data_IF_343998742988
#
_entry.id   IF_343998742988
#
_cell.length_a   1.000
_cell.length_b   1.000
_cell.length_c   1.000
_cell.angle_alpha   90.00
_cell.angle_beta   90.00
_cell.angle_gamma   90.00
#
_symmetry.space_group_name_H-M   'P 1'
#
loop_
_entity.id
_entity.type
_entity.pdbx_description
1 polymer ?
#
# COMPACT_ATOMS: atom_id res chain seq x y z
N UNK A 1 24.68 2.37 -0.31
CA UNK A 1 24.86 1.28 1.00
C UNK A 1 23.87 2.40 2.05
N UNK A 2 24.37 3.79 2.39
CA UNK A 2 23.14 4.03 3.42
C UNK A 2 21.95 4.12 2.83
N UNK A 3 21.83 3.93 1.61
CA UNK A 3 19.84 4.15 1.36
C UNK A 3 19.35 2.46 0.99
N UNK A 4 20.29 1.69 1.74
CA UNK A 4 19.73 0.44 1.70
C UNK A 4 19.66 0.06 3.68
N UNK A 5 20.88 0.38 4.11
CA UNK A 5 20.78 0.31 5.68
C UNK A 5 19.35 1.29 5.97
N UNK A 6 18.91 2.14 6.01
CA UNK A 6 17.95 3.04 6.12
C UNK A 6 16.53 2.39 5.91
N UNK A 7 16.64 1.68 5.04
CA UNK A 7 15.24 0.50 4.24
C UNK A 7 14.85 -0.36 5.38
N UNK A 8 16.43 -1.27 5.08
CA UNK A 8 16.12 -2.36 6.19
C UNK A 8 16.01 -2.11 7.93
N UNK A 9 16.41 -1.25 8.16
CA UNK A 9 16.03 -0.50 9.37
C UNK A 9 14.51 -0.02 9.47
N UNK A 10 13.83 0.82 8.54
CA UNK A 10 12.94 0.96 8.24
C UNK A 10 11.72 -0.24 8.21
N UNK A 11 12.41 -1.22 7.91
CA UNK A 11 11.46 -2.66 7.43
C UNK A 11 11.21 -3.50 8.58
N UNK A 12 12.52 -3.57 9.00
CA UNK A 12 12.24 -4.33 10.80
C UNK A 12 11.53 -3.38 11.97
N UNK A 13 11.68 -1.99 11.60
CA UNK A 13 10.96 -1.14 12.64
C UNK A 13 9.56 -1.59 12.60
N UNK A 14 8.74 -1.29 11.12
CA UNK A 14 7.30 -1.71 10.57
C UNK A 14 7.51 -3.41 11.11
N UNK A 15 8.30 -4.37 10.79
CA UNK A 15 7.84 -5.80 11.73
C UNK A 15 7.44 -5.61 12.87
N UNK A 16 8.38 -4.97 13.77
CA UNK A 16 8.58 -5.28 15.01
C UNK A 16 6.90 -4.64 15.67
N UNK A 17 6.33 -3.29 14.93
CA UNK A 17 4.83 -2.77 15.59
C UNK A 17 4.07 -3.56 14.67
N UNK A 18 3.89 -4.62 13.77
CA UNK A 18 3.12 -5.42 13.54
C UNK A 18 3.17 -6.25 13.99
N UNK A 19 4.35 -7.26 14.56
CA UNK A 19 4.21 -8.35 16.07
C UNK A 19 3.76 -7.83 17.18
N UNK A 20 4.15 -6.37 18.11
CA UNK A 20 2.79 -6.23 18.49
C UNK A 20 1.65 -6.20 19.14
N UNK A 21 1.07 -5.58 17.49
CA UNK A 21 -0.37 -5.18 17.38
C UNK A 21 -1.13 -5.98 16.71
N UNK A 22 -0.94 -7.68 16.16
CA UNK A 22 -1.42 -8.85 15.54
C UNK A 22 -2.33 -9.38 16.93
N UNK A 23 -1.83 -9.48 18.18
CA UNK A 23 -2.24 -10.40 19.02
C UNK A 23 -3.49 -9.38 19.38
N UNK A 24 -3.29 -7.96 19.68
CA UNK A 24 -4.91 -7.40 19.75
C UNK A 24 -5.65 -7.50 18.29
N UNK A 25 -5.39 -7.49 17.21
CA UNK A 25 -5.66 -7.50 15.96
C UNK A 25 -6.88 -9.11 16.33
N UNK A 26 -6.28 -9.83 16.27
CA UNK A 26 -6.73 -11.02 16.52
C UNK A 26 -8.09 -11.27 17.14
N UNK A 27 -7.51 -10.67 18.58
CA UNK A 27 -8.75 -10.98 19.33
C UNK A 27 -9.61 -9.99 19.66
N UNK A 28 -9.61 -8.57 18.70
CA UNK A 28 -10.38 -7.51 18.31
C UNK A 28 -11.18 -7.88 16.72
N UNK A 29 -10.52 -8.30 15.97
CA UNK A 29 -10.95 -8.07 14.69
C UNK A 29 -11.65 -9.47 13.99
N UNK A 30 -11.09 -10.42 14.66
CA UNK A 30 -11.83 -11.80 14.10
C UNK A 30 -12.95 -12.34 15.19
N UNK A 31 -13.25 -11.59 16.27
CA UNK A 31 -14.36 -11.30 16.73
C UNK A 31 -15.78 -11.09 16.54
N UNK A 32 -15.39 -9.63 15.29
CA UNK A 32 -16.20 -8.68 15.63
C UNK A 32 -16.57 -7.99 13.67
N UNK A 33 -17.98 -8.09 14.04
CA UNK A 33 -18.22 -7.57 12.14
C UNK A 33 -17.45 -7.24 11.22
N UNK A 34 -17.42 -8.00 10.11
CA UNK A 34 -16.30 -7.35 9.21
C UNK A 34 -16.85 -6.11 8.72
N UNK A 35 -15.55 -4.94 8.93
CA UNK A 35 -15.93 -3.97 8.15
C UNK A 35 -14.53 -3.41 6.94
N UNK A 36 -15.44 -2.87 6.16
CA UNK A 36 -14.17 -2.19 4.62
C UNK A 36 -13.30 -1.68 5.41
N UNK A 37 -12.69 -1.11 6.58
CA UNK A 37 -11.96 -0.77 6.81
C UNK A 37 -11.18 -1.75 7.20
N UNK A 38 -11.12 -3.08 7.54
CA UNK A 38 -10.17 -4.26 7.43
C UNK A 38 -9.72 -4.54 6.19
N UNK A 39 -10.46 -5.17 5.56
CA UNK A 39 -9.92 -5.41 3.84
C UNK A 39 -8.99 -4.57 3.46
N UNK A 40 -9.58 -3.35 3.68
CA UNK A 40 -8.19 -2.02 3.02
C UNK A 40 -6.91 -2.20 4.11
N UNK A 41 -6.84 -2.63 5.17
CA UNK A 41 -5.96 -2.24 6.21
C UNK A 41 -5.26 -3.81 5.85
N UNK A 42 -5.28 -4.76 5.57
CA UNK A 42 -5.28 -6.00 5.07
C UNK A 42 -4.50 -5.55 4.02
N UNK A 43 -5.07 -5.67 3.08
CA UNK A 43 -4.50 -5.32 1.41
C UNK A 43 -3.06 -4.03 1.56
N UNK A 44 -3.01 -3.09 2.42
CA UNK A 44 -2.33 -2.40 2.86
C UNK A 44 -1.20 -2.79 3.53
N UNK A 45 -1.64 -3.50 4.56
CA UNK A 45 -0.13 -4.79 5.25
C UNK A 45 0.22 -5.60 3.83
N UNK A 46 -0.18 -6.33 3.16
CA UNK A 46 0.49 -6.85 2.08
C UNK A 46 1.35 -6.32 1.34
N UNK A 47 0.77 -4.65 0.72
CA UNK A 47 1.35 -4.22 0.65
C UNK A 47 2.89 -3.57 0.64
N UNK A 48 2.78 -3.68 1.81
CA UNK A 48 4.12 -3.50 2.44
C UNK A 48 5.18 -4.53 1.91
N UNK A 49 4.90 -5.56 2.89
CA UNK A 49 5.27 -7.11 2.21
C UNK A 49 6.18 -6.84 0.87
N UNK A 50 5.11 -6.73 -0.31
CA UNK A 50 5.67 -6.77 -1.48
C UNK A 50 6.65 -6.06 -1.53
N UNK A 51 7.09 -4.77 -0.84
CA UNK A 51 7.74 -3.54 -1.41
C UNK A 51 9.41 -4.31 -0.84
N UNK A 52 8.97 -5.20 0.09
CA UNK A 52 10.22 -5.39 0.71
C UNK A 52 11.03 -6.69 0.04
N UNK A 53 10.07 -7.74 -0.67
CA UNK A 53 10.12 -8.66 -1.59
C UNK A 53 11.03 -8.21 -2.60
N UNK A 54 10.57 -7.04 -3.57
CA UNK A 54 10.65 -6.52 -4.51
C UNK A 54 12.34 -5.83 -4.55
N UNK A 55 13.20 -5.00 -3.66
CA UNK A 55 14.30 -5.20 -3.18
C UNK A 55 15.38 -6.28 -3.22
N UNK A 56 14.27 -7.06 -2.22
CA UNK A 56 15.36 -8.64 -2.37
C UNK A 56 15.30 -9.10 -3.71
N UNK A 57 14.42 -9.31 -4.78
CA UNK A 57 14.73 -9.26 -6.22
C UNK A 57 15.80 -8.66 -7.40
N UNK A 58 15.84 -7.57 -6.70
CA UNK A 58 16.70 -6.24 -7.05
C UNK A 58 18.34 -6.69 -6.38
N UNK A 59 18.35 -6.96 -5.46
CA UNK A 59 19.24 -7.84 -4.74
C UNK A 59 19.72 -9.07 -5.19
N UNK A 60 19.31 -9.76 -6.22
CA UNK A 60 19.97 -10.90 -6.90
C UNK A 60 19.66 -12.19 -6.71
N UNK A 61 18.52 -12.36 -5.21
CA UNK A 61 18.28 -13.01 -4.12
C UNK A 61 17.40 -14.08 -4.62
N UNK A 62 16.86 -13.53 -5.43
CA UNK A 62 15.18 -14.61 -5.80
C UNK A 62 14.93 -14.26 -7.51
N UNK A 63 15.12 -15.18 -8.22
CA UNK A 63 15.11 -15.34 -9.75
C UNK A 63 13.78 -14.79 -9.86
N UNK A 64 13.70 -13.59 -10.59
CA UNK A 64 12.07 -12.97 -10.93
C UNK A 64 11.42 -13.61 -12.26
N UNK A 65 10.63 -14.60 -11.20
CA UNK A 65 8.99 -14.64 -11.77
C UNK A 65 8.29 -13.35 -12.08
N UNK A 66 8.46 -13.07 -13.12
CA UNK A 66 7.18 -12.15 -14.11
C UNK A 66 5.91 -11.38 -13.06
N UNK A 67 5.39 -13.26 -12.61
CA UNK A 67 4.20 -12.82 -11.27
C UNK A 67 4.29 -11.79 -10.52
N UNK A 68 5.72 -11.56 -9.64
CA UNK A 68 5.85 -10.64 -8.48
C UNK A 68 5.87 -9.59 -8.79
N UNK A 69 6.50 -9.12 -10.27
CA UNK A 69 7.05 -7.54 -10.82
C UNK A 69 5.22 -7.31 -10.66
N UNK A 70 4.64 -7.74 -11.93
CA UNK A 70 3.27 -7.38 -11.60
C UNK A 70 2.47 -7.54 -10.45
N UNK A 71 2.10 -7.96 -9.49
CA UNK A 71 1.98 -8.36 -7.96
C UNK A 71 2.23 -6.90 -6.94
N UNK A 72 3.50 -6.74 -7.35
CA UNK A 72 4.21 -5.63 -6.41
C UNK A 72 3.42 -4.07 -7.23
N UNK A 73 3.13 -3.99 -8.34
CA UNK A 73 2.88 -2.83 -8.93
C UNK A 73 1.43 -2.85 -8.53
N UNK A 74 0.84 -3.64 -8.78
CA UNK A 74 -0.67 -3.27 -8.23
C UNK A 74 -0.59 -2.90 -6.79
N UNK A 75 -0.17 -3.66 -5.82
CA UNK A 75 -0.17 -3.54 -4.45
C UNK A 75 0.66 -2.03 -3.76
N UNK A 76 1.31 -1.96 -4.75
CA UNK A 76 1.88 -0.58 -3.88
C UNK A 76 0.77 0.96 -4.65
N UNK A 77 -0.23 0.66 -5.81
CA UNK A 77 -1.09 1.73 -5.83
C UNK A 77 -2.38 1.20 -4.91
N UNK A 78 -2.62 -0.07 -4.66
CA UNK A 78 -3.38 -0.26 -3.38
C UNK A 78 -3.51 -0.03 -2.09
N UNK A 79 -1.98 0.44 -1.66
CA UNK A 79 -1.62 0.61 -0.55
C UNK A 79 -1.75 2.35 -0.55
N UNK A 80 -1.64 3.29 -1.58
CA UNK A 80 -1.61 4.61 -1.36
C UNK A 80 -3.35 4.85 -1.35
N UNK A 81 -3.90 4.22 -2.38
CA UNK A 81 -5.76 4.18 -2.09
C UNK A 81 -6.24 3.65 -1.23
N UNK A 82 -5.99 2.80 -0.33
CA UNK A 82 -5.38 2.55 1.25
C UNK A 82 -5.71 3.57 2.32
N UNK A 83 -4.74 4.25 2.27
CA UNK A 83 -4.11 5.52 3.12
C UNK A 83 -5.37 6.58 2.57
N UNK A 84 -5.60 6.87 1.51
CA UNK A 84 -6.35 7.92 1.12
C UNK A 84 -8.21 7.86 1.30
N UNK A 85 -8.46 6.77 1.22
CA UNK A 85 -10.01 5.72 1.82
C UNK A 85 -9.75 6.26 3.56
N UNK A 86 -9.06 5.74 4.02
CA UNK A 86 -9.01 5.32 5.82
C UNK A 86 -8.69 7.04 6.25
N UNK A 87 -7.84 7.75 5.47
CA UNK A 87 -7.89 9.38 5.64
C UNK A 87 -9.38 10.01 5.73
N UNK A 88 -9.44 10.27 4.41
CA UNK A 88 -10.84 10.25 4.32
C UNK A 88 -12.42 10.02 5.13
N UNK A 89 -12.39 8.62 5.21
CA UNK A 89 -13.40 8.10 6.22
C UNK A 89 -13.37 8.54 7.52
N UNK A 90 -12.22 8.93 7.78
CA UNK A 90 -11.89 9.46 9.29
C UNK A 90 -12.35 11.06 9.25
N UNK A 91 -12.22 11.89 8.36
CA UNK A 91 -12.31 13.11 8.13
C UNK A 91 -14.11 13.05 7.62
N UNK A 92 -14.52 12.55 6.94
CA UNK A 92 -15.77 12.56 6.69
C UNK A 92 -16.52 11.86 8.18
N UNK A 93 -16.25 11.25 9.28
CA UNK A 93 -16.82 11.22 10.79
C UNK A 93 -16.90 12.40 11.84
N UNK A 94 -15.45 13.01 11.17
CA UNK A 94 -15.55 14.34 12.06
C UNK A 94 -16.39 15.37 11.76
N UNK A 95 -16.45 15.10 10.39
CA UNK A 95 -17.21 16.42 9.95
C UNK A 95 -19.22 16.62 9.65
N UNK A 96 -19.24 15.44 10.55
CA UNK A 96 -20.71 14.86 10.91
C UNK A 96 -21.93 14.90 9.65
N UNK A 97 -20.49 13.95 8.41
CA UNK A 97 -21.57 13.33 7.58
C UNK A 97 -21.94 14.43 6.62
N UNK A 98 -20.79 15.70 6.19
CA UNK A 98 -21.08 16.56 4.99
C UNK A 98 -20.66 16.06 3.84
N UNK A 99 -21.31 15.76 2.68
CA UNK A 99 -20.79 15.60 1.56
C UNK A 99 -19.92 16.15 0.75
N UNK A 100 -20.01 17.81 1.15
CA UNK A 100 -18.96 18.21 0.11
C UNK A 100 -17.45 17.52 0.00
N UNK A 101 -17.50 17.02 1.54
CA UNK A 101 -16.09 16.95 2.15
C UNK A 101 -15.70 15.86 1.48
N UNK A 102 -16.43 14.89 1.28
CA UNK A 102 -16.35 13.47 0.51
C UNK A 102 -15.93 13.27 -0.83
N UNK A 103 -16.30 14.49 -1.64
CA UNK A 103 -15.97 15.12 -2.95
C UNK A 103 -15.13 15.65 -3.21
N UNK A 104 -14.67 16.57 -2.45
CA UNK A 104 -13.38 17.35 -2.67
C UNK A 104 -12.16 16.23 -2.36
N UNK A 105 -12.24 15.65 -1.01
CA UNK A 105 -10.96 14.64 -0.68
C UNK A 105 -10.90 12.92 -1.69
N UNK A 106 -12.40 12.96 -2.29
CA UNK A 106 -12.36 12.01 -3.03
C UNK A 106 -12.00 11.99 -4.42
N UNK A 107 -11.92 13.74 -5.19
CA UNK A 107 -11.48 13.96 -6.06
C UNK A 107 -9.70 14.43 -6.21
N UNK A 108 -9.08 14.36 -4.97
CA UNK A 108 -7.74 14.59 -4.60
C UNK A 108 -7.51 13.18 -4.77
N UNK A 109 -7.56 12.12 -3.70
CA UNK A 109 -7.54 10.82 -3.91
C UNK A 109 -7.48 10.33 -5.37
N UNK A 110 -8.64 10.08 -6.18
CA UNK A 110 -8.30 10.04 -7.63
C UNK A 110 -7.76 10.38 -8.76
N UNK A 111 -7.33 11.93 -8.35
CA UNK A 111 -6.44 12.48 -9.16
C UNK A 111 -4.65 11.71 -9.12
N UNK A 112 -4.56 11.50 -7.39
CA UNK A 112 -2.92 10.91 -7.17
C UNK A 112 -3.20 9.60 -7.93
N UNK A 113 -4.32 8.53 -7.52
CA UNK A 113 -4.32 7.40 -7.98
C UNK A 113 -3.64 7.43 -9.38
N UNK A 114 -4.54 7.98 -10.31
CA UNK A 114 -4.37 7.84 -11.75
C UNK A 114 -2.97 8.55 -12.23
N UNK A 115 -2.75 9.35 -11.37
CA UNK A 115 -1.20 9.77 -11.32
C UNK A 115 0.02 8.93 -11.28
N UNK A 116 -0.33 8.02 -10.21
CA UNK A 116 0.37 6.55 -10.01
C UNK A 116 0.25 5.73 -10.94
N UNK A 117 -0.93 5.46 -11.56
CA UNK A 117 -1.27 4.81 -12.29
C UNK A 117 -0.36 4.82 -14.13
N UNK A 118 -0.52 6.18 -14.19
CA UNK A 118 0.09 6.97 -15.54
C UNK A 118 1.61 6.62 -15.52
N UNK A 119 2.64 7.09 -14.13
CA UNK A 119 3.87 6.76 -14.23
C UNK A 119 3.93 5.35 -14.05
N UNK A 120 3.34 4.42 -13.50
CA UNK A 120 3.58 2.98 -13.75
C UNK A 120 3.34 2.53 -14.92
N UNK A 121 2.43 2.98 -15.70
CA UNK A 121 2.47 2.67 -16.91
C UNK A 121 3.39 3.13 -18.33
N UNK A 122 3.50 4.40 -17.73
CA UNK A 122 4.66 5.34 -18.63
C UNK A 122 6.22 4.46 -18.56
N UNK A 123 6.84 4.07 -17.05
CA UNK A 123 7.90 3.14 -16.82
C UNK A 123 7.81 1.70 -17.21
N UNK A 124 6.80 1.17 -17.73
CA UNK A 124 6.84 0.30 -18.27
C UNK A 124 6.81 -0.04 -19.71
N UNK A 125 6.32 1.10 -20.26
CA UNK A 125 6.18 1.23 -21.62
C UNK A 125 7.47 1.75 -22.33
N UNK A 126 8.74 2.17 -20.98
CA UNK A 126 9.80 2.90 -21.56
C UNK A 126 10.98 1.55 -20.75
N UNK A 127 10.36 0.79 -20.03
CA UNK A 127 11.29 -0.30 -19.97
C UNK A 127 11.19 -1.44 -20.91
N UNK A 128 9.85 -1.80 -22.11
CA UNK A 128 9.70 -2.07 -23.16
C UNK A 128 11.05 -1.58 -23.97
N UNK A 129 12.22 -2.73 -24.55
CA UNK A 129 12.74 -2.05 -25.26
C UNK A 129 12.49 -2.68 -26.55
N UNK A 130 12.73 -0.82 -27.10
CA UNK A 130 12.61 -0.92 -28.60
C UNK A 130 13.05 -2.05 -29.43
N UNK A 131 12.80 -3.45 -29.84
CA UNK A 131 13.33 -4.70 -31.02
C UNK A 131 13.82 -5.62 -30.12
#
# INVERSE_FOLDING_TARGET
FVQYCIQWSSIALVYYDYALTFPLEVKHIWQSRFRFSTILYICCRYALIANVIYLLAIAGLIDGCNVWYKVVGFLSVAGRASVLTIFTARTWAVWARSKPILVSLGSIALACVAMDLVNTWFLHVRAAPHV
#
